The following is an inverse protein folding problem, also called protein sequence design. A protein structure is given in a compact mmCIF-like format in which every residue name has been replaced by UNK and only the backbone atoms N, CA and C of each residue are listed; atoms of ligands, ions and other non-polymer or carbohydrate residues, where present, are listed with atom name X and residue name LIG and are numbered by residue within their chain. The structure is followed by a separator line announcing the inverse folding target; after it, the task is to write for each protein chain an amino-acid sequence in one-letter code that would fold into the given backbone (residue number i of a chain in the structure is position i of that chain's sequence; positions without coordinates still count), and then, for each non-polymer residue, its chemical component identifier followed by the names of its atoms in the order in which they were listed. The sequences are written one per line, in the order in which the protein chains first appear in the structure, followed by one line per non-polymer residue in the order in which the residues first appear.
data_IF_589665814734
#
_entry.id   IF_589665814734
#
_cell.length_a   1.000
_cell.length_b   1.000
_cell.length_c   1.000
_cell.angle_alpha   90.00
_cell.angle_beta   90.00
_cell.angle_gamma   90.00
#
_symmetry.space_group_name_H-M   'P 1'
#
loop_
_entity.id
_entity.type
_entity.pdbx_description
1 polymer ?
#
# COMPACT_ATOMS: atom_id res chain seq x y z
N UNK A 1 29.74 52.63 -16.61
CA UNK A 1 28.17 51.74 -16.23
C UNK A 1 27.56 50.65 -17.11
N UNK A 2 28.59 49.12 -17.42
CA UNK A 2 28.22 48.51 -18.18
C UNK A 2 28.77 47.18 -18.02
N UNK A 3 29.33 47.11 -16.62
CA UNK A 3 29.75 46.23 -16.21
C UNK A 3 29.71 45.14 -14.75
N UNK A 4 28.37 45.28 -14.43
CA UNK A 4 27.82 44.98 -12.69
C UNK A 4 26.65 43.80 -13.05
N UNK A 5 26.04 43.86 -14.23
CA UNK A 5 24.51 43.32 -14.64
C UNK A 5 24.92 42.19 -14.50
N UNK A 6 25.70 41.28 -15.25
CA UNK A 6 25.61 40.02 -16.00
C UNK A 6 26.20 39.22 -14.70
N UNK A 7 26.92 38.88 -13.65
CA UNK A 7 27.35 38.57 -12.61
C UNK A 7 26.37 37.98 -11.72
N UNK A 8 24.72 38.72 -11.74
CA UNK A 8 24.24 38.51 -10.55
C UNK A 8 22.96 37.78 -11.13
N UNK A 9 22.89 37.33 -12.12
CA UNK A 9 21.82 36.09 -12.54
C UNK A 9 22.16 34.76 -12.64
N UNK A 10 23.47 34.84 -12.90
CA UNK A 10 24.22 33.46 -12.41
C UNK A 10 23.98 32.45 -11.27
N UNK A 11 23.35 33.08 -10.13
CA UNK A 11 23.65 32.85 -8.51
C UNK A 11 22.26 32.43 -8.47
N UNK A 12 20.97 32.11 -9.42
CA UNK A 12 20.16 31.84 -8.21
C UNK A 12 18.94 30.75 -9.03
N UNK A 13 19.89 30.00 -9.83
CA UNK A 13 19.17 28.39 -10.41
C UNK A 13 20.06 27.59 -10.05
N UNK A 14 20.18 26.89 -8.57
CA UNK A 14 20.74 25.57 -7.71
C UNK A 14 20.05 24.85 -6.91
N UNK A 15 18.53 25.42 -7.00
CA UNK A 15 18.34 24.92 -5.50
C UNK A 15 17.03 23.81 -6.78
N UNK A 16 17.96 22.69 -7.84
CA UNK A 16 16.92 21.86 -8.33
C UNK A 16 17.11 20.20 -6.55
N UNK A 17 16.39 20.46 -6.34
CA UNK A 17 16.28 19.48 -5.38
C UNK A 17 15.74 18.13 -6.53
N UNK A 18 16.99 17.43 -6.22
CA UNK A 18 17.10 16.16 -6.78
C UNK A 18 15.92 15.59 -5.59
N UNK A 19 14.47 15.42 -5.84
CA UNK A 19 13.39 14.48 -5.36
C UNK A 19 14.31 13.45 -5.88
N UNK A 20 14.91 12.28 -4.33
CA UNK A 20 15.50 11.37 -4.61
C UNK A 20 13.96 10.39 -5.03
N UNK A 21 13.95 9.68 -6.53
CA UNK A 21 12.99 8.82 -6.73
C UNK A 21 13.13 7.89 -4.97
N UNK A 22 11.97 7.43 -4.22
CA UNK A 22 12.52 6.94 -3.52
C UNK A 22 12.21 5.15 -3.92
N UNK A 23 13.16 4.52 -4.39
CA UNK A 23 13.27 3.21 -4.92
C UNK A 23 12.76 2.54 -4.14
N UNK A 24 11.39 1.59 -4.81
CA UNK A 24 10.39 0.70 -4.44
C UNK A 24 11.14 -0.23 -3.74
N UNK A 25 11.00 -0.35 -2.24
CA UNK A 25 11.90 -2.24 -2.23
C UNK A 25 11.31 -3.11 -3.42
N UNK A 26 12.09 -4.12 -3.87
CA UNK A 26 11.90 -5.28 -4.71
C UNK A 26 10.62 -5.80 -4.03
N UNK A 27 9.83 -5.98 -4.62
CA UNK A 27 8.63 -7.30 -4.23
C UNK A 27 8.86 -8.60 -4.94
N UNK A 28 9.17 -9.60 -3.61
CA UNK A 28 9.21 -11.20 -3.88
C UNK A 28 8.15 -11.53 -3.19
N UNK A 29 7.55 -13.05 -4.11
CA UNK A 29 7.69 -12.75 -5.81
C UNK A 29 7.73 -12.15 -6.36
N UNK A 30 8.40 -11.62 -7.32
CA UNK A 30 8.04 -10.62 -8.25
C UNK A 30 6.68 -10.55 -9.08
N UNK A 31 5.75 -9.93 -8.80
CA UNK A 31 4.44 -9.55 -9.68
C UNK A 31 4.78 -9.48 -10.93
N UNK A 32 3.39 -10.35 -11.30
CA UNK A 32 3.48 -10.59 -13.21
C UNK A 32 3.16 -8.96 -14.00
N UNK A 33 2.41 -7.99 -12.83
CA UNK A 33 2.40 -7.10 -13.28
C UNK A 33 2.86 -5.87 -12.29
N UNK A 34 3.37 -4.35 -11.81
CA UNK A 34 3.36 -3.55 -11.55
C UNK A 34 3.07 -2.43 -12.16
N UNK A 35 1.99 -1.12 -11.75
CA UNK A 35 2.47 0.27 -12.14
C UNK A 35 2.04 0.93 -11.16
N UNK A 36 3.01 1.85 -11.08
CA UNK A 36 3.09 2.58 -10.15
C UNK A 36 2.60 4.36 -10.37
N UNK A 37 1.54 4.16 -9.56
CA UNK A 37 1.00 5.98 -9.86
C UNK A 37 2.25 7.01 -9.05
N UNK A 38 1.65 8.36 -9.26
CA UNK A 38 2.56 9.41 -8.66
C UNK A 38 2.23 9.92 -7.44
N UNK A 39 0.75 9.10 -6.45
CA UNK A 39 0.47 9.44 -5.14
C UNK A 39 1.11 8.51 -4.67
N UNK A 40 1.32 8.78 -2.77
CA UNK A 40 1.91 8.11 -1.84
C UNK A 40 0.80 8.15 -0.87
N UNK A 41 0.71 6.92 0.43
CA UNK A 41 -0.08 6.49 0.71
C UNK A 41 0.55 6.30 2.15
N UNK A 42 0.11 7.92 3.12
CA UNK A 42 1.08 7.70 4.35
C UNK A 42 0.11 6.80 5.36
N UNK A 43 1.19 6.26 6.38
CA UNK A 43 0.64 5.40 7.28
C UNK A 43 0.15 5.72 8.34
N UNK A 44 0.13 7.03 8.72
CA UNK A 44 -0.40 7.63 9.32
C UNK A 44 -1.66 7.73 9.74
N UNK A 45 -2.63 7.47 10.40
CA UNK A 45 -4.29 7.74 10.07
C UNK A 45 -4.63 6.88 9.30
N UNK A 46 -4.32 5.79 8.93
CA UNK A 46 -4.32 4.87 8.14
C UNK A 46 -5.77 3.79 9.09
N UNK A 47 -6.50 3.67 8.32
CA UNK A 47 -7.44 2.13 9.02
C UNK A 47 -7.67 1.00 8.48
N UNK A 48 -8.22 -0.35 9.04
CA UNK A 48 -8.27 -1.64 7.69
C UNK A 48 -9.59 -1.80 8.13
N UNK A 49 -9.82 -2.41 6.96
CA UNK A 49 -11.45 -2.59 6.73
C UNK A 49 -11.45 -3.93 6.43
N UNK A 50 -12.78 -4.78 6.64
CA UNK A 50 -13.05 -5.58 5.71
C UNK A 50 -14.23 -6.06 5.13
N UNK A 51 -14.33 -6.33 3.92
CA UNK A 51 -15.06 -6.24 3.31
C UNK A 51 -16.46 -6.97 3.15
N UNK A 52 -16.19 -8.68 3.72
CA UNK A 52 -17.29 -9.68 3.86
C UNK A 52 -17.19 -10.06 5.41
N UNK A 53 -18.29 -10.30 5.80
CA UNK A 53 -18.23 -11.09 7.03
C UNK A 53 -17.18 -12.16 7.86
N UNK A 54 -15.81 -11.48 8.12
CA UNK A 54 -14.64 -12.17 8.05
C UNK A 54 -14.67 -12.99 8.80
N UNK A 55 -13.78 -14.70 8.57
CA UNK A 55 -13.46 -15.39 9.02
C UNK A 55 -12.40 -15.34 9.78
N UNK A 56 -11.45 -15.95 11.04
CA UNK A 56 -10.77 -15.83 11.49
C UNK A 56 -9.68 -15.33 10.89
N UNK A 57 -9.14 -16.18 9.66
CA UNK A 57 -8.30 -16.05 8.92
C UNK A 57 -7.97 -14.37 8.74
N UNK A 58 -8.87 -13.89 8.37
CA UNK A 58 -8.93 -12.86 7.43
C UNK A 58 -8.94 -11.15 9.24
N UNK A 59 -9.46 -12.14 10.06
CA UNK A 59 -9.10 -11.24 11.43
C UNK A 59 -7.98 -10.84 11.57
N UNK A 60 -7.27 -12.39 11.39
CA UNK A 60 -6.37 -12.40 12.09
C UNK A 60 -4.86 -11.61 11.32
N UNK A 61 -5.16 -11.69 9.85
CA UNK A 61 -4.35 -10.64 9.15
C UNK A 61 -4.44 -9.49 9.00
N UNK A 62 -5.77 -8.84 9.12
CA UNK A 62 -6.18 -8.04 9.75
C UNK A 62 -5.45 -7.07 10.84
N UNK A 63 -5.47 -7.86 11.97
CA UNK A 63 -5.53 -7.66 13.44
C UNK A 63 -3.37 -7.50 13.39
N UNK A 64 -2.67 -8.62 12.57
CA UNK A 64 -1.34 -8.53 12.33
C UNK A 64 -0.90 -7.91 11.94
N UNK A 65 -1.75 -7.32 10.48
CA UNK A 65 -1.75 -5.91 9.32
C UNK A 65 -1.67 -4.71 10.83
N UNK A 66 -2.52 -4.38 11.06
CA UNK A 66 -2.40 -3.24 12.33
C UNK A 66 -1.44 -2.75 12.94
N UNK A 67 -0.59 -4.31 13.73
CA UNK A 67 -0.19 -4.09 14.10
C UNK A 67 1.36 -3.71 13.75
N UNK A 68 1.80 -4.50 12.71
CA UNK A 68 2.64 -3.89 11.78
C UNK A 68 2.75 -2.25 11.63
N UNK A 69 2.13 -2.31 10.66
CA UNK A 69 1.69 -0.57 10.69
C UNK A 69 2.11 0.35 11.74
N UNK A 70 1.35 -0.11 13.28
CA UNK A 70 1.42 0.67 14.13
C UNK A 70 2.98 0.73 14.65
N UNK A 71 3.13 -0.46 14.39
CA UNK A 71 4.65 -0.25 15.12
C UNK A 71 5.85 0.37 13.85
N UNK A 72 5.40 0.40 12.59
CA UNK A 72 6.08 1.23 11.86
C UNK A 72 5.98 2.86 11.58
N UNK A 73 4.67 3.23 12.21
CA UNK A 73 3.62 4.68 11.49
C UNK A 73 3.76 5.00 13.08
N UNK A 74 4.09 4.52 13.89
CA UNK A 74 4.35 5.05 15.27
C UNK A 74 3.13 5.91 15.95
N UNK A 75 2.15 5.13 15.42
CA UNK A 75 0.61 5.68 16.11
C UNK A 75 -0.16 3.88 15.54
N UNK A 76 -1.22 4.24 16.36
CA UNK A 76 -2.38 3.01 16.30
C UNK A 76 -3.08 3.08 14.90
N UNK A 77 -2.86 2.25 14.17
CA UNK A 77 -3.39 1.58 12.91
C UNK A 77 -4.88 0.63 13.45
N UNK A 78 -6.45 0.98 13.33
CA UNK A 78 -7.43 0.28 13.73
C UNK A 78 -7.94 -0.57 12.65
N UNK A 79 -8.65 -1.73 12.82
CA UNK A 79 -9.53 -2.61 12.77
C UNK A 79 -11.13 -1.75 12.71
N UNK A 80 -11.38 -1.73 12.16
CA UNK A 80 -13.29 -1.49 11.64
C UNK A 80 -13.61 -2.15 12.25
N UNK A 81 -14.61 -1.82 13.25
CA UNK A 81 -15.68 -2.38 13.59
C UNK A 81 -16.53 -3.37 12.47
N UNK A 82 -16.98 -2.55 11.68
CA UNK A 82 -18.12 -2.45 10.81
C UNK A 82 -17.78 -3.30 9.25
N UNK A 83 -17.88 -4.22 9.28
CA UNK A 83 -17.84 -4.93 7.94
C UNK A 83 -18.99 -4.91 6.82
N UNK A 84 -18.59 -4.92 5.69
CA UNK A 84 -19.35 -4.55 4.58
C UNK A 84 -19.11 -3.88 3.42
N UNK A 85 -19.85 -3.85 1.92
CA UNK A 85 -19.49 -3.32 1.04
C UNK A 85 -19.46 -2.03 1.04
N UNK A 86 -20.09 -1.25 2.27
CA UNK A 86 -19.78 0.43 2.59
C UNK A 86 -18.65 0.98 1.94
N UNK A 87 -18.95 2.17 2.04
CA UNK A 87 -17.73 3.15 1.34
C UNK A 87 -16.46 3.48 2.23
N UNK A 88 -15.66 2.93 2.18
CA UNK A 88 -14.56 3.58 3.35
C UNK A 88 -14.29 5.08 3.39
N UNK A 89 -14.13 5.57 4.13
CA UNK A 89 -14.02 6.63 4.45
C UNK A 89 -12.33 7.30 5.36
N UNK A 90 -11.75 8.28 4.58
CA UNK A 90 -10.54 8.59 4.77
C UNK A 90 -9.59 7.39 4.01
N UNK A 91 -8.44 7.70 4.60
CA UNK A 91 -7.30 6.84 4.38
C UNK A 91 -7.31 5.43 4.91
N UNK A 92 -8.12 4.02 4.42
CA UNK A 92 -8.35 3.25 4.59
C UNK A 92 -7.44 2.08 3.75
N UNK A 93 -7.11 0.67 4.37
CA UNK A 93 -7.12 -0.62 3.28
C UNK A 93 -7.97 -1.66 3.51
N UNK A 94 -8.52 -1.89 2.60
CA UNK A 94 -9.62 -2.47 2.51
C UNK A 94 -9.00 -4.12 2.31
N UNK A 95 -9.71 -5.03 3.01
CA UNK A 95 -8.91 -6.72 2.92
C UNK A 95 -10.78 -7.32 2.10
N UNK A 96 -10.36 -7.83 1.07
CA UNK A 96 -11.46 -8.54 0.33
C UNK A 96 -11.02 -9.74 0.21
N UNK A 97 -12.07 -10.91 0.55
CA UNK A 97 -11.33 -12.05 0.19
C UNK A 97 -12.70 -12.68 -0.70
N UNK A 98 -12.11 -12.73 -1.88
CA UNK A 98 -12.96 -13.32 -3.09
C UNK A 98 -12.81 -14.26 -2.97
N UNK A 99 -12.90 -15.51 -2.18
CA UNK A 99 -13.32 -17.16 -2.56
C UNK A 99 -13.22 -17.40 -1.16
N UNK A 100 -13.49 -19.13 -1.02
CA UNK A 100 -13.72 -19.59 -0.12
C UNK A 100 -12.31 -20.08 1.03
N UNK A 101 -12.30 -20.20 2.27
CA UNK A 101 -11.30 -20.49 2.89
C UNK A 101 -11.19 -21.85 2.99
N UNK A 102 -10.48 -22.14 2.10
CA UNK A 102 -10.16 -23.48 1.95
C UNK A 102 -8.43 -24.00 2.16
N UNK A 103 -8.14 -24.26 2.83
CA UNK A 103 -6.52 -24.69 3.86
C UNK A 103 -5.68 -25.16 2.93
N UNK A 104 -6.14 -26.31 2.22
CA UNK A 104 -4.94 -26.70 1.45
C UNK A 104 -4.95 -27.36 0.00
N UNK A 105 -4.15 -26.92 -0.69
CA UNK A 105 -4.13 -27.22 -2.19
C UNK A 105 -4.69 -28.20 -2.74
N UNK A 106 -5.22 -28.66 -3.40
CA UNK A 106 -5.52 -29.93 -4.32
C UNK A 106 -4.82 -30.43 -5.44
N UNK A 107 -4.92 -31.85 -5.36
CA UNK A 107 -3.84 -31.96 -7.20
C UNK A 107 -4.99 -31.26 -8.01
N UNK A 108 -4.10 -30.77 -9.00
CA UNK A 108 -4.17 -30.34 -10.34
C UNK A 108 -4.98 -28.35 -10.18
N UNK A 109 -4.38 -27.96 -9.39
CA UNK A 109 -4.43 -26.40 -8.89
C UNK A 109 -3.53 -25.80 -9.78
N UNK A 110 -3.68 -24.83 -10.58
CA UNK A 110 -2.60 -24.42 -11.29
C UNK A 110 -2.02 -23.05 -10.55
N UNK A 111 -1.05 -22.55 -10.57
CA UNK A 111 -0.48 -21.40 -10.26
C UNK A 111 -0.89 -20.09 -11.37
N UNK A 112 -1.11 -18.93 -10.94
CA UNK A 112 -1.51 -17.82 -12.19
C UNK A 112 -2.63 -16.72 -11.47
N UNK A 113 -2.90 -16.54 -12.37
CA UNK A 113 -3.98 -15.22 -11.97
C UNK A 113 -5.61 -15.51 -11.71
N UNK A 114 -5.96 -16.98 -11.69
CA UNK A 114 -6.95 -17.64 -11.59
C UNK A 114 -6.37 -18.26 -10.07
N UNK A 115 -5.21 -18.64 -9.53
CA UNK A 115 -4.91 -19.43 -8.57
C UNK A 115 -5.90 -18.50 -7.23
N UNK A 116 -6.13 -19.68 -5.93
CA UNK A 116 -6.55 -19.36 -4.82
C UNK A 116 -5.85 -18.79 -3.98
N UNK A 117 -4.39 -18.78 -4.47
CA UNK A 117 -3.72 -17.89 -3.46
C UNK A 117 -3.15 -16.65 -4.28
N UNK A 118 -3.83 -15.88 -5.41
CA UNK A 118 -3.84 -14.64 -6.04
C UNK A 118 -4.81 -13.62 -5.83
N UNK A 119 -3.60 -12.22 -5.38
CA UNK A 119 -4.40 -11.19 -5.70
C UNK A 119 -3.61 -10.04 -5.76
N UNK A 120 -4.93 -9.09 -5.60
CA UNK A 120 -4.40 -7.91 -6.72
C UNK A 120 -4.18 -6.44 -5.44
N UNK A 121 -3.33 -5.71 -5.43
CA UNK A 121 -3.19 -3.93 -5.07
C UNK A 121 -3.12 -3.08 -6.20
#
# INVERSE_FOLDING_TARGET
MRLTVFALFFALNSFVTVDGVAEHRPLLPRPQKIQYGSGQLPVRGLKIRLVSPPAGEDLFAAQELSRILSQRGGEPVLVEKETGPGVATGSTITLERTGAVDALPVPGEEPGPRSRESYRL
#
